data_IF_369636288432
#
_entry.id   IF_369636288432
#
_cell.length_a   1.000
_cell.length_b   1.000
_cell.length_c   1.000
_cell.angle_alpha   90.00
_cell.angle_beta   90.00
_cell.angle_gamma   90.00
#
_symmetry.space_group_name_H-M   'P 1'
#
loop_
_entity.id
_entity.type
_entity.pdbx_description
1 polymer ?
#
# COMPACT_ATOMS: atom_id res chain seq x y z
N UNK A 1 -72.88 -20.47 -15.72
CA UNK A 1 -71.38 -19.45 -14.53
C UNK A 1 -70.11 -19.61 -15.36
N UNK A 2 -70.23 -20.42 -16.53
CA UNK A 2 -68.79 -20.61 -17.01
C UNK A 2 -68.35 -19.20 -17.89
N UNK A 3 -69.38 -18.21 -18.48
CA UNK A 3 -69.12 -17.30 -19.41
C UNK A 3 -68.74 -15.94 -18.60
N UNK A 4 -68.73 -15.66 -17.63
CA UNK A 4 -67.95 -14.41 -16.54
C UNK A 4 -66.56 -14.76 -16.15
N UNK A 5 -66.12 -16.28 -15.76
CA UNK A 5 -64.91 -16.71 -15.83
C UNK A 5 -63.81 -16.13 -16.50
N UNK A 6 -63.85 -16.26 -18.05
CA UNK A 6 -63.08 -16.13 -19.21
C UNK A 6 -62.62 -15.01 -18.96
N UNK A 7 -63.54 -14.31 -19.17
CA UNK A 7 -63.32 -12.30 -19.23
C UNK A 7 -62.48 -12.08 -18.40
N UNK A 8 -62.98 -12.36 -16.93
CA UNK A 8 -61.81 -12.05 -16.05
C UNK A 8 -60.33 -12.66 -16.24
N UNK A 9 -60.08 -14.13 -16.59
CA UNK A 9 -58.86 -14.96 -16.91
C UNK A 9 -57.93 -13.68 -18.08
N UNK A 10 -58.32 -13.59 -19.08
CA UNK A 10 -58.18 -12.76 -20.11
C UNK A 10 -57.70 -11.30 -19.92
N UNK A 11 -58.22 -10.42 -18.97
CA UNK A 11 -58.35 -9.42 -18.27
C UNK A 11 -56.69 -9.43 -17.45
N UNK A 12 -56.65 -10.24 -16.67
CA UNK A 12 -55.65 -10.53 -15.76
C UNK A 12 -54.26 -11.14 -16.63
N UNK A 13 -54.81 -11.57 -17.43
CA UNK A 13 -53.53 -11.76 -18.54
C UNK A 13 -52.97 -10.64 -19.03
N UNK A 14 -53.45 -9.77 -20.26
CA UNK A 14 -53.29 -8.97 -20.66
C UNK A 14 -52.84 -7.64 -20.00
N UNK A 15 -53.24 -7.68 -18.46
CA UNK A 15 -52.98 -6.55 -17.35
C UNK A 15 -51.68 -7.17 -16.80
N UNK A 16 -51.33 -8.16 -16.62
CA UNK A 16 -49.98 -8.62 -16.18
C UNK A 16 -49.12 -8.90 -17.53
N UNK A 17 -49.69 -8.86 -19.08
CA UNK A 17 -48.33 -9.16 -19.79
C UNK A 17 -48.18 -7.38 -20.29
N UNK A 18 -49.06 -6.34 -19.77
CA UNK A 18 -48.88 -4.61 -20.11
C UNK A 18 -48.16 -4.68 -18.80
N UNK A 19 -48.38 -5.01 -17.63
CA UNK A 19 -47.62 -4.80 -16.51
C UNK A 19 -46.01 -5.77 -16.68
N UNK A 20 -45.69 -6.36 -17.38
CA UNK A 20 -44.20 -6.91 -17.49
C UNK A 20 -43.89 -6.30 -18.24
N UNK A 21 -44.46 -5.80 -19.50
CA UNK A 21 -44.09 -5.22 -20.72
C UNK A 21 -43.88 -3.10 -19.87
N UNK A 22 -44.33 -3.37 -19.62
CA UNK A 22 -44.17 -1.44 -18.61
C UNK A 22 -42.87 -2.05 -18.02
N UNK A 23 -42.71 -2.82 -16.85
CA UNK A 23 -42.06 -2.91 -15.81
C UNK A 23 -40.30 -3.09 -16.55
N UNK A 24 -40.25 -4.04 -17.58
CA UNK A 24 -39.01 -3.92 -18.36
C UNK A 24 -38.85 -2.74 -19.28
N UNK A 25 -40.44 -2.48 -19.87
CA UNK A 25 -39.57 -0.90 -20.24
C UNK A 25 -39.25 -0.47 -19.59
N UNK A 26 -39.88 0.02 -18.07
CA UNK A 26 -39.53 0.60 -16.99
C UNK A 26 -37.91 0.73 -16.75
N UNK A 27 -36.79 -0.59 -16.14
CA UNK A 27 -36.05 -1.06 -16.45
C UNK A 27 -35.37 -0.51 -17.26
N UNK A 28 -35.34 -0.97 -18.57
CA UNK A 28 -34.97 -0.93 -19.54
C UNK A 28 -34.86 0.59 -20.51
N UNK A 29 -35.71 1.78 -19.97
CA UNK A 29 -35.18 2.89 -19.82
C UNK A 29 -34.25 3.26 -18.65
N UNK A 30 -34.47 3.19 -17.31
CA UNK A 30 -33.54 3.16 -16.39
C UNK A 30 -32.48 2.91 -17.18
N UNK A 31 -32.42 1.92 -17.26
CA UNK A 31 -30.71 1.34 -17.72
C UNK A 31 -30.39 1.80 -19.37
N UNK A 32 -31.01 2.36 -20.34
CA UNK A 32 -30.85 3.39 -21.16
C UNK A 32 -30.19 4.89 -20.59
N UNK A 33 -31.03 5.26 -19.56
CA UNK A 33 -30.92 6.44 -18.91
C UNK A 33 -29.93 6.92 -18.20
N UNK A 34 -29.35 5.16 -17.24
CA UNK A 34 -28.41 4.81 -16.43
C UNK A 34 -26.88 4.75 -17.57
N UNK A 35 -27.27 4.11 -18.70
CA UNK A 35 -25.74 3.96 -19.76
C UNK A 35 -25.39 5.52 -20.42
N UNK A 36 -26.67 6.83 -20.98
CA UNK A 36 -26.33 7.71 -21.33
C UNK A 36 -25.41 8.22 -20.80
N UNK A 37 -25.61 8.53 -18.63
CA UNK A 37 -25.29 9.23 -17.77
C UNK A 37 -24.25 8.53 -17.63
N UNK A 38 -23.89 7.86 -17.23
CA UNK A 38 -22.47 7.29 -17.63
C UNK A 38 -21.48 7.55 -18.89
N UNK A 39 -22.05 7.23 -19.51
CA UNK A 39 -21.32 7.80 -21.31
C UNK A 39 -20.99 9.19 -20.41
N UNK A 40 -22.38 10.50 -20.32
CA UNK A 40 -22.00 11.80 -20.27
C UNK A 40 -20.89 12.20 -19.21
N UNK A 41 -20.95 11.39 -18.09
CA UNK A 41 -20.26 11.31 -17.05
C UNK A 41 -18.57 11.33 -17.60
N UNK A 42 -18.27 10.45 -18.39
CA UNK A 42 -17.25 10.11 -18.66
C UNK A 42 -16.70 10.64 -19.30
N UNK A 43 -17.95 11.45 -20.69
CA UNK A 43 -16.96 12.40 -21.60
C UNK A 43 -16.63 13.88 -21.04
N UNK A 44 -17.42 14.05 -19.91
CA UNK A 44 -16.84 15.11 -19.04
C UNK A 44 -15.91 14.97 -18.27
N UNK A 45 -15.24 14.05 -18.23
CA UNK A 45 -13.99 13.68 -17.33
C UNK A 45 -13.01 13.39 -18.15
N UNK A 46 -13.39 12.65 -19.38
CA UNK A 46 -12.22 12.76 -20.32
C UNK A 46 -11.75 13.91 -21.15
N UNK A 47 -13.25 15.07 -20.99
CA UNK A 47 -12.83 16.75 -21.56
C UNK A 47 -12.19 17.48 -20.42
N UNK A 48 -12.32 17.47 -18.88
CA UNK A 48 -12.13 18.15 -18.32
C UNK A 48 -10.44 17.41 -17.79
N UNK A 49 -10.36 16.14 -18.16
CA UNK A 49 -8.47 15.30 -18.10
C UNK A 49 -7.95 16.12 -19.12
N UNK A 50 -8.46 16.54 -20.54
CA UNK A 50 -7.53 16.89 -21.42
C UNK A 50 -7.10 18.51 -21.02
N UNK A 51 -8.62 19.25 -20.26
CA UNK A 51 -8.14 20.66 -20.10
C UNK A 51 -7.20 20.69 -19.16
N UNK A 52 -6.67 19.85 -18.07
CA UNK A 52 -6.06 19.65 -17.27
C UNK A 52 -4.86 19.39 -17.45
N UNK A 53 -4.60 18.61 -18.60
CA UNK A 53 -2.95 18.50 -18.67
C UNK A 53 -2.59 19.82 -19.61
N UNK A 54 -3.75 20.59 -20.59
CA UNK A 54 -3.47 21.11 -21.50
C UNK A 54 -2.57 22.87 -20.33
N UNK A 55 -3.45 22.64 -19.08
CA UNK A 55 -3.39 24.05 -18.52
C UNK A 55 -1.82 23.33 -17.70
N UNK A 56 -1.49 22.29 -17.09
CA UNK A 56 -0.35 21.50 -16.66
C UNK A 56 0.55 21.96 -17.62
N UNK A 57 0.76 21.58 -18.70
CA UNK A 57 1.57 21.64 -19.41
C UNK A 57 2.01 23.65 -20.50
N UNK A 58 1.40 24.39 -19.54
CA UNK A 58 1.65 25.49 -20.11
C UNK A 58 2.08 25.80 -18.67
N UNK A 59 2.76 25.35 -17.41
CA UNK A 59 3.05 25.48 -16.26
C UNK A 59 4.27 25.42 -16.56
N UNK A 60 5.24 26.27 -15.98
CA UNK A 60 7.03 26.31 -16.22
C UNK A 60 7.69 25.13 -15.79
N UNK A 61 6.94 24.89 -14.28
CA UNK A 61 7.53 23.76 -13.45
C UNK A 61 7.32 22.55 -13.62
N UNK A 62 6.16 22.53 -14.97
CA UNK A 62 6.03 21.39 -15.85
C UNK A 62 6.44 20.83 -17.03
N UNK A 63 7.21 19.23 -16.99
CA UNK A 63 8.41 18.87 -18.11
C UNK A 63 7.18 17.86 -19.42
N UNK A 64 6.17 17.15 -18.69
CA UNK A 64 5.33 17.03 -19.59
C UNK A 64 3.74 16.23 -18.52
N UNK A 65 2.71 16.80 -18.75
CA UNK A 65 1.58 15.62 -18.44
C UNK A 65 1.07 14.60 -19.76
N UNK A 66 0.23 13.83 -18.98
CA UNK A 66 0.02 12.99 -20.11
C UNK A 66 -1.51 12.35 -18.95
N UNK A 67 -2.20 12.00 -19.79
CA UNK A 67 -3.63 10.88 -19.01
C UNK A 67 -3.95 9.91 -19.75
N UNK A 68 -4.36 8.77 -18.77
CA UNK A 68 -5.02 7.61 -19.03
C UNK A 68 -6.38 7.36 -18.50
N UNK A 69 -7.43 7.70 -19.55
CA UNK A 69 -8.56 7.39 -19.28
C UNK A 69 -9.41 6.91 -20.54
N UNK A 70 -10.25 6.03 -20.61
CA UNK A 70 -11.21 5.99 -21.48
C UNK A 70 -12.16 5.52 -21.44
N UNK A 71 -12.95 7.28 -22.08
CA UNK A 71 -14.99 7.57 -21.67
C UNK A 71 -15.71 6.65 -21.65
N UNK A 72 -15.27 5.13 -22.80
CA UNK A 72 -16.43 4.36 -23.12
C UNK A 72 -16.27 2.69 -22.51
N UNK A 73 -15.06 3.04 -21.10
CA UNK A 73 -15.25 1.85 -20.62
C UNK A 73 -15.51 2.33 -19.09
N UNK A 74 -16.44 1.80 -18.69
CA UNK A 74 -17.07 1.65 -17.46
C UNK A 74 -16.47 1.09 -16.41
N UNK A 75 -15.19 0.97 -16.30
CA UNK A 75 -14.31 0.01 -15.84
C UNK A 75 -12.68 0.92 -15.48
N UNK A 76 -12.51 1.68 -16.62
CA UNK A 76 -11.69 2.84 -16.53
C UNK A 76 -11.62 3.80 -15.03
N UNK A 77 -10.49 3.96 -14.84
CA UNK A 77 -9.63 5.25 -14.03
C UNK A 77 -9.36 6.27 -14.22
N UNK A 78 -9.85 7.47 -14.21
CA UNK A 78 -8.85 8.91 -14.46
C UNK A 78 -7.62 8.59 -13.80
N UNK A 79 -6.35 8.22 -14.53
CA UNK A 79 -4.87 8.21 -13.96
C UNK A 79 -4.47 9.74 -14.85
N UNK A 80 -2.98 10.12 -14.02
CA UNK A 80 -2.81 11.85 -14.50
C UNK A 80 -1.33 11.15 -13.99
N UNK A 81 -0.04 11.16 -15.25
CA UNK A 81 1.25 11.51 -14.98
C UNK A 81 1.66 12.35 -15.38
N UNK A 82 2.34 13.23 -14.30
CA UNK A 82 3.02 14.88 -14.91
C UNK A 82 4.51 14.33 -14.22
N UNK A 83 5.60 14.91 -15.03
CA UNK A 83 7.31 15.56 -14.90
C UNK A 83 7.16 16.56 -14.52
N UNK A 84 8.04 17.06 -13.57
CA UNK A 84 8.10 18.19 -12.63
C UNK A 84 9.89 18.40 -12.99
N UNK A 85 10.31 19.73 -13.85
CA UNK A 85 11.19 19.98 -13.39
C UNK A 85 12.11 20.26 -12.79
N UNK A 86 11.71 20.41 -11.12
CA UNK A 86 12.46 20.83 -10.06
C UNK A 86 11.21 19.93 -8.98
N UNK A 87 12.21 19.94 -7.48
CA UNK A 87 11.91 19.48 -6.74
C UNK A 87 11.34 20.79 -5.54
N UNK A 88 11.07 22.19 -6.06
CA UNK A 88 10.79 23.04 -5.85
C UNK A 88 8.86 22.54 -4.91
N UNK A 89 9.36 23.03 -3.51
CA UNK A 89 7.34 22.88 -2.90
C UNK A 89 6.50 23.62 -3.35
N UNK A 90 6.96 24.96 -4.24
CA UNK A 90 6.01 25.81 -4.56
C UNK A 90 5.60 25.49 -6.04
N UNK A 91 6.40 24.50 -6.80
CA UNK A 91 6.00 23.88 -8.06
C UNK A 91 5.06 22.66 -7.80
N UNK A 92 5.90 21.75 -6.80
CA UNK A 92 4.79 21.11 -6.83
C UNK A 92 3.29 21.33 -6.15
N UNK A 93 3.09 22.19 -5.49
CA UNK A 93 1.89 22.61 -4.88
C UNK A 93 1.15 22.82 -5.52
N UNK A 94 1.91 23.93 -6.54
CA UNK A 94 0.64 24.66 -7.74
C UNK A 94 0.06 23.53 -8.67
N UNK A 95 1.16 22.48 -9.08
CA UNK A 95 0.34 21.67 -9.60
C UNK A 95 -0.48 20.55 -9.11
N UNK A 96 -0.17 20.07 -7.68
CA UNK A 96 -0.93 19.37 -6.88
C UNK A 96 -2.42 19.97 -6.73
N UNK A 97 -2.55 21.52 -6.43
CA UNK A 97 -3.89 22.36 -5.80
C UNK A 97 -4.87 21.89 -7.19
N UNK A 98 -3.88 22.39 -8.55
CA UNK A 98 -4.48 22.45 -9.85
C UNK A 98 -4.94 21.27 -10.22
N UNK A 99 -4.60 19.88 -9.79
CA UNK A 99 -5.16 18.69 -10.10
C UNK A 99 -6.48 17.97 -8.93
N UNK A 100 -6.19 18.66 -7.91
CA UNK A 100 -7.46 18.39 -6.79
C UNK A 100 -8.53 19.46 -7.36
N UNK A 101 -8.55 20.60 -7.51
CA UNK A 101 -9.27 21.29 -8.10
C UNK A 101 -10.70 21.60 -9.18
N UNK A 102 -9.40 20.47 -10.21
CA UNK A 102 -10.12 19.68 -11.41
C UNK A 102 -10.73 18.27 -10.65
N UNK A 103 -10.28 17.84 -9.54
CA UNK A 103 -11.28 16.49 -9.18
C UNK A 103 -12.35 17.42 -8.22
N UNK A 104 -11.93 18.10 -7.84
CA UNK A 104 -13.71 18.51 -7.31
C UNK A 104 -14.60 18.55 -8.23
N UNK A 105 -14.79 18.71 -9.45
CA UNK A 105 -15.72 18.66 -10.60
C UNK A 105 -16.43 17.49 -10.53
N UNK A 106 -17.80 17.97 -10.63
CA UNK A 106 -18.89 16.63 -10.92
C UNK A 106 -18.79 15.34 -11.49
N UNK A 107 -17.94 15.66 -12.31
CA UNK A 107 -16.99 14.70 -13.54
C UNK A 107 -16.67 12.95 -12.60
N UNK A 108 -15.50 13.49 -11.34
CA UNK A 108 -15.04 12.83 -10.85
C UNK A 108 -15.46 11.89 -9.60
N UNK A 109 -16.60 12.92 -8.62
CA UNK A 109 -17.07 12.72 -7.72
C UNK A 109 -17.46 11.40 -7.47
N UNK A 110 -17.56 9.92 -8.47
CA UNK A 110 -17.52 8.75 -8.22
C UNK A 110 -15.90 7.82 -8.68
N UNK A 111 -15.10 9.00 -9.55
CA UNK A 111 -14.23 8.06 -9.60
C UNK A 111 -12.82 9.31 -10.01
N UNK A 112 -12.80 9.49 -8.56
CA UNK A 112 -11.02 10.29 -8.47
C UNK A 112 -10.26 10.14 -8.65
N UNK A 113 -9.47 11.11 -9.43
CA UNK A 113 -8.08 10.82 -10.28
C UNK A 113 -7.16 10.66 -9.44
N UNK A 114 -6.37 9.66 -9.67
CA UNK A 114 -5.01 9.24 -9.17
C UNK A 114 -3.79 9.59 -9.71
N UNK A 115 -3.62 10.63 -9.76
CA UNK A 115 -1.38 11.45 -10.27
C UNK A 115 -0.72 11.21 -9.29
N UNK A 116 0.22 10.76 -10.48
CA UNK A 116 1.37 10.34 -10.18
C UNK A 116 2.37 11.45 -10.37
N UNK A 117 3.32 12.59 -9.57
CA UNK A 117 3.93 13.60 -9.91
C UNK A 117 5.49 12.94 -9.53
N UNK A 118 6.36 13.39 -10.66
CA UNK A 118 7.77 12.84 -10.70
C UNK A 118 8.57 14.09 -10.76
N UNK A 119 9.79 14.29 -10.38
CA UNK A 119 10.83 15.07 -10.65
C UNK A 119 11.92 14.56 -10.65
N UNK A 120 12.74 13.72 -11.20
CA UNK A 120 14.14 13.11 -11.11
C UNK A 120 13.92 11.79 -10.64
N UNK A 121 14.42 11.24 -9.69
CA UNK A 121 14.18 10.33 -8.57
C UNK A 121 12.76 10.06 -7.54
N UNK A 122 12.53 11.26 -7.85
CA UNK A 122 11.41 11.64 -6.25
C UNK A 122 10.05 11.87 -7.75
N UNK A 123 9.01 10.84 -6.98
CA UNK A 123 7.70 10.49 -7.31
C UNK A 123 6.96 10.18 -5.98
N UNK A 124 5.81 10.82 -6.08
CA UNK A 124 4.54 11.33 -5.08
C UNK A 124 3.47 10.65 -5.96
N UNK A 125 2.37 9.66 -5.44
CA UNK A 125 1.49 9.50 -6.06
C UNK A 125 -0.03 10.21 -4.55
N UNK A 126 -0.56 10.58 -5.67
CA UNK A 126 -1.65 11.55 -4.91
C UNK A 126 -2.97 10.75 -5.29
N UNK A 127 -4.40 11.11 -4.38
CA UNK A 127 -5.85 10.96 -5.00
C UNK A 127 -6.26 11.90 -4.74
N UNK A 128 -7.23 12.73 -5.62
CA UNK A 128 -7.87 13.82 -5.54
C UNK A 128 -9.08 13.41 -4.79
N UNK A 129 -9.46 14.92 -3.83
CA UNK A 129 -10.12 14.25 -2.35
C UNK A 129 -9.85 13.73 -1.29
N UNK A 130 -8.23 13.17 -1.08
CA UNK A 130 -7.37 13.48 0.06
C UNK A 130 -7.13 14.31 0.93
N UNK A 131 -7.48 15.79 0.08
CA UNK A 131 -6.96 16.88 0.45
C UNK A 131 -5.27 16.94 1.12
N UNK A 132 -4.83 15.55 1.01
CA UNK A 132 -3.49 15.70 1.71
C UNK A 132 -2.25 16.26 1.07
N UNK A 133 -1.62 17.01 1.64
CA UNK A 133 -0.20 17.70 1.48
C UNK A 133 1.23 16.71 1.23
N UNK A 134 1.55 16.35 0.39
CA UNK A 134 3.35 16.31 0.46
C UNK A 134 4.38 17.37 1.43
N UNK A 135 4.12 18.17 1.93
CA UNK A 135 4.69 19.18 3.03
C UNK A 135 6.22 19.29 2.30
N UNK A 136 6.65 20.42 3.06
CA UNK A 136 7.64 20.80 1.98
C UNK A 136 8.73 20.60 2.77
N UNK A 137 8.32 20.06 3.86
CA UNK A 137 9.71 19.29 4.59
C UNK A 137 9.91 17.76 4.15
N UNK A 138 9.14 17.37 3.42
CA UNK A 138 9.18 16.15 2.55
C UNK A 138 9.99 16.09 1.74
N UNK A 139 9.74 16.98 0.68
CA UNK A 139 10.63 17.68 -0.31
C UNK A 139 11.79 17.98 -0.15
N UNK A 140 12.10 18.49 0.97
CA UNK A 140 13.32 18.88 1.55
C UNK A 140 14.20 17.38 1.92
N UNK A 141 13.66 16.65 2.44
CA UNK A 141 13.92 15.45 3.02
C UNK A 141 14.60 14.53 1.91
N UNK A 142 13.33 14.26 0.72
CA UNK A 142 13.75 13.78 -0.33
C UNK A 142 14.82 14.40 -1.28
N UNK A 143 15.05 14.77 -1.21
CA UNK A 143 16.29 15.82 -2.17
C UNK A 143 17.98 15.88 -1.04
N UNK A 144 17.94 15.95 0.20
CA UNK A 144 18.77 15.44 0.51
C UNK A 144 18.85 14.22 0.64
N UNK A 145 18.40 13.34 0.65
CA UNK A 145 18.11 11.92 1.02
C UNK A 145 18.65 10.90 -1.03
N UNK A 146 18.05 11.53 -1.99
CA UNK A 146 19.00 12.06 -3.20
C UNK A 146 20.21 12.02 -3.11
N UNK A 147 20.46 13.05 -2.41
CA UNK A 147 21.82 13.74 -2.34
C UNK A 147 22.65 12.69 -1.68
N UNK A 148 22.18 11.34 -0.54
CA UNK A 148 22.85 10.23 -0.04
C UNK A 148 22.78 9.20 -0.73
N UNK A 149 22.10 8.97 -1.19
CA UNK A 149 21.88 7.90 -2.19
C UNK A 149 21.47 8.32 -3.81
N UNK A 150 22.25 8.34 -4.37
CA UNK A 150 22.30 9.15 -5.84
C UNK A 150 21.72 8.16 -6.81
N UNK A 151 21.43 6.45 -6.50
CA UNK A 151 20.49 5.99 -7.15
C UNK A 151 19.03 5.29 -6.86
N UNK A 152 18.73 5.79 -5.78
CA UNK A 152 17.77 5.90 -5.64
C UNK A 152 16.64 6.15 -5.76
N UNK A 153 15.15 5.46 -6.03
CA UNK A 153 14.08 5.99 -6.16
C UNK A 153 13.36 6.08 -4.60
N UNK A 154 13.02 7.88 -4.88
CA UNK A 154 12.30 8.55 -3.74
C UNK A 154 11.05 8.48 -3.61
N UNK A 155 10.28 7.54 -2.88
CA UNK A 155 8.59 8.12 -3.02
C UNK A 155 7.65 9.35 -1.80
N UNK A 156 7.41 9.77 -2.11
CA UNK A 156 6.59 10.02 -1.17
C UNK A 156 4.99 10.02 -1.17
N UNK A 157 4.70 9.63 0.46
CA UNK A 157 3.19 9.33 0.86
C UNK A 157 2.77 10.28 1.81
N UNK A 158 1.29 11.11 1.58
CA UNK A 158 1.23 11.76 2.26
C UNK A 158 0.71 10.93 3.25
N UNK A 159 0.36 10.97 4.51
CA UNK A 159 0.16 10.58 6.11
C UNK A 159 -1.47 11.15 6.16
N UNK A 160 -0.98 12.54 7.01
CA UNK A 160 -1.29 13.66 7.15
C UNK A 160 -1.58 15.41 6.54
N UNK A 161 -2.30 15.72 7.05
CA UNK A 161 -2.40 17.26 6.43
C UNK A 161 -1.03 17.48 6.51
N UNK A 162 -0.13 17.72 7.53
CA UNK A 162 1.03 18.15 8.31
C UNK A 162 2.63 17.30 8.37
N UNK A 163 2.12 15.51 7.91
CA UNK A 163 2.96 14.77 7.42
C UNK A 163 2.88 13.76 6.54
N UNK A 164 4.38 13.77 6.14
CA UNK A 164 4.59 12.80 5.16
C UNK A 164 5.66 11.61 5.39
N UNK A 165 5.42 10.58 4.67
CA UNK A 165 6.53 9.32 4.47
C UNK A 165 7.52 9.58 3.29
N UNK A 166 8.75 9.30 3.32
CA UNK A 166 9.86 9.84 2.35
C UNK A 166 10.55 7.96 2.50
N UNK A 167 10.02 7.18 1.26
CA UNK A 167 10.55 6.06 1.46
C UNK A 167 11.78 6.27 0.50
N UNK A 168 13.01 5.66 0.71
CA UNK A 168 14.11 6.08 -0.42
C UNK A 168 14.42 4.53 -0.44
N UNK A 169 14.34 4.24 -1.54
CA UNK A 169 14.58 2.83 -2.25
C UNK A 169 15.50 2.54 -3.20
N UNK A 170 16.06 1.68 -2.61
CA UNK A 170 18.09 1.70 -3.48
C UNK A 170 18.08 0.45 -4.17
N UNK A 171 18.60 0.26 -5.16
CA UNK A 171 19.10 -1.04 -5.98
C UNK A 171 20.11 -1.87 -5.63
N UNK A 172 20.60 -1.49 -4.23
CA UNK A 172 22.03 -2.49 -3.26
C UNK A 172 21.02 -3.42 -2.92
N UNK A 173 21.69 -4.57 -1.89
CA UNK A 173 21.54 -5.62 -1.11
C UNK A 173 21.16 -5.02 -0.12
N UNK A 174 20.09 -5.71 0.64
CA UNK A 174 19.80 -5.26 2.04
C UNK A 174 20.65 -5.19 2.97
N UNK A 175 22.18 -5.80 3.15
CA UNK A 175 23.25 -6.01 3.76
C UNK A 175 23.90 -4.74 3.47
N UNK A 176 24.12 -3.90 2.29
CA UNK A 176 24.78 -3.15 2.12
C UNK A 176 23.85 -1.86 2.49
N UNK A 177 22.63 -2.16 2.37
CA UNK A 177 21.74 -0.74 2.46
C UNK A 177 21.73 -0.58 4.08
N UNK A 178 21.93 -2.01 4.96
CA UNK A 178 22.00 -2.16 6.33
C UNK A 178 23.42 -0.94 6.63
N UNK A 179 24.33 -1.57 6.44
CA UNK A 179 25.66 -1.19 6.63
C UNK A 179 26.24 0.28 6.08
N UNK A 180 25.65 0.80 5.18
CA UNK A 180 25.14 2.28 4.48
C UNK A 180 24.50 3.05 5.72
N UNK A 181 23.47 2.66 6.31
CA UNK A 181 22.36 3.25 7.41
C UNK A 181 23.04 3.34 8.40
N UNK A 182 23.66 2.11 9.19
CA UNK A 182 24.49 2.41 10.23
C UNK A 182 26.14 2.80 10.22
N UNK A 183 26.38 2.80 9.32
CA UNK A 183 27.74 2.99 9.03
C UNK A 183 27.89 4.91 8.79
N UNK A 184 27.01 5.22 8.30
CA UNK A 184 27.27 6.58 7.45
C UNK A 184 27.17 7.87 8.35
N UNK A 185 28.03 8.47 8.57
CA UNK A 185 27.53 9.89 9.46
C UNK A 185 26.63 10.58 8.72
N UNK A 186 26.84 10.37 7.40
CA UNK A 186 25.78 11.70 6.64
C UNK A 186 24.57 10.93 6.85
N UNK A 187 24.13 10.33 6.84
CA UNK A 187 22.54 9.67 7.33
C UNK A 187 22.02 9.51 8.69
N UNK A 188 22.90 9.75 9.59
CA UNK A 188 22.55 10.03 11.04
C UNK A 188 22.74 11.60 11.13
N UNK A 189 22.94 12.26 10.44
CA UNK A 189 23.52 13.84 10.29
C UNK A 189 22.10 14.22 9.79
N UNK A 190 21.19 13.46 8.34
CA UNK A 190 20.34 13.92 7.81
C UNK A 190 19.23 13.20 8.76
N UNK A 191 19.48 12.13 9.63
CA UNK A 191 18.11 11.83 10.48
C UNK A 191 17.52 12.76 11.80
N UNK A 192 18.75 13.10 12.29
CA UNK A 192 18.96 13.75 13.38
C UNK A 192 18.28 15.02 13.79
N UNK A 193 17.82 15.92 12.63
CA UNK A 193 16.82 17.02 12.74
C UNK A 193 14.88 16.99 12.67
N UNK A 194 15.26 15.65 12.24
CA UNK A 194 13.80 15.28 11.66
C UNK A 194 12.90 14.85 12.76
N UNK A 195 11.79 15.28 12.59
CA UNK A 195 10.58 15.35 13.44
C UNK A 195 9.91 14.13 13.12
N UNK A 196 9.94 12.54 13.77
CA UNK A 196 9.41 11.52 12.82
C UNK A 196 7.96 11.60 12.87
N UNK A 197 7.14 12.28 13.59
CA UNK A 197 5.52 12.89 13.63
C UNK A 197 5.33 13.64 12.54
N UNK A 198 6.37 14.08 11.61
CA UNK A 198 6.54 15.36 10.32
C UNK A 198 6.82 14.25 9.00
N UNK A 199 7.93 14.12 8.94
CA UNK A 199 8.68 13.28 8.50
C UNK A 199 9.61 11.95 8.81
N UNK A 200 8.33 10.76 8.20
CA UNK A 200 9.00 9.53 8.80
C UNK A 200 10.13 9.15 7.21
N UNK A 201 10.83 8.74 7.34
CA UNK A 201 11.75 8.50 6.46
C UNK A 201 12.70 6.70 6.32
N UNK A 202 12.25 6.11 5.39
CA UNK A 202 12.09 4.63 5.71
C UNK A 202 12.86 4.38 4.26
N UNK A 203 14.19 3.93 4.48
CA UNK A 203 15.51 2.97 3.28
C UNK A 203 14.55 1.75 3.50
N UNK A 204 14.70 1.56 2.11
CA UNK A 204 14.33 0.15 1.05
C UNK A 204 15.37 -0.19 0.63
N UNK A 205 15.66 -2.08 0.58
CA UNK A 205 16.57 -2.48 -0.18
C UNK A 205 15.31 -3.96 -0.47
N UNK A 206 16.21 -4.50 -1.36
CA UNK A 206 15.23 -6.09 -1.77
C UNK A 206 15.11 -7.00 -0.03
N UNK A 207 13.77 -6.96 0.27
CA UNK A 207 13.80 -7.69 1.31
C UNK A 207 14.01 -7.25 2.82
N UNK A 208 14.66 -5.84 2.76
CA UNK A 208 15.03 -4.85 3.93
C UNK A 208 13.70 -3.63 3.91
N UNK A 209 13.59 -3.34 5.37
CA UNK A 209 12.79 -1.67 5.34
C UNK A 209 13.01 -1.01 6.54
N UNK A 210 13.71 -0.44 6.84
CA UNK A 210 14.09 0.67 7.56
C UNK A 210 13.68 2.20 8.31
N UNK A 211 13.32 2.03 9.41
CA UNK A 211 12.75 3.20 9.71
C UNK A 211 13.78 3.96 11.16
N UNK A 212 14.67 4.02 10.81
CA UNK A 212 16.09 4.67 11.05
C UNK A 212 17.25 4.16 11.24
N UNK A 213 18.08 4.12 12.46
CA UNK A 213 19.25 3.52 12.52
C UNK A 213 19.14 2.57 13.60
N UNK A 214 19.53 1.63 13.11
CA UNK A 214 19.43 0.59 14.18
C UNK A 214 20.57 0.34 15.27
N UNK A 215 20.63 0.19 16.27
CA UNK A 215 21.64 -0.75 16.97
C UNK A 215 22.84 -1.36 16.66
N UNK A 216 23.73 -2.24 17.19
CA UNK A 216 24.32 -3.56 16.14
C UNK A 216 23.99 -4.33 16.89
N UNK A 217 22.99 -4.79 17.46
CA UNK A 217 22.28 -5.74 18.39
C UNK A 217 21.48 -6.21 17.35
N UNK A 218 20.32 -5.36 16.87
CA UNK A 218 19.35 -4.90 16.29
C UNK A 218 19.89 -5.35 14.42
N UNK A 219 20.44 -4.72 14.37
CA UNK A 219 21.19 -4.84 12.91
C UNK A 219 21.82 -6.16 12.43
N UNK A 220 22.41 -6.96 13.45
CA UNK A 220 22.81 -8.42 13.26
C UNK A 220 21.91 -9.16 13.68
N UNK A 221 20.71 -9.26 14.63
CA UNK A 221 19.34 -10.03 14.35
C UNK A 221 18.60 -9.70 12.81
N UNK A 222 18.73 -8.73 12.28
CA UNK A 222 18.13 -7.95 11.17
C UNK A 222 18.97 -9.37 9.96
N UNK A 223 20.45 -8.95 9.98
CA UNK A 223 20.64 -9.83 8.93
C UNK A 223 20.66 -11.39 9.36
N UNK A 224 20.64 -12.04 10.56
CA UNK A 224 20.64 -13.31 11.02
C UNK A 224 18.90 -13.49 10.24
N UNK A 225 17.96 -13.06 10.44
CA UNK A 225 16.79 -13.01 9.60
C UNK A 225 16.56 -13.16 8.28
N UNK A 226 17.74 -12.37 7.57
CA UNK A 226 18.19 -12.28 6.35
C UNK A 226 18.52 -13.33 5.78
N UNK A 227 19.53 -14.26 6.56
CA UNK A 227 20.24 -15.10 5.93
C UNK A 227 19.17 -16.67 5.56
N UNK A 228 18.46 -16.42 5.93
CA UNK A 228 17.03 -17.48 5.69
C UNK A 228 17.02 -17.77 4.40
N UNK A 229 17.27 -18.99 3.89
CA UNK A 229 17.02 -19.53 2.26
C UNK A 229 15.51 -19.10 1.65
N UNK A 230 14.86 -17.79 1.57
CA UNK A 230 13.93 -17.28 0.80
C UNK A 230 14.61 -16.02 -0.23
N UNK A 231 13.60 -16.33 -1.28
CA UNK A 231 13.52 -15.27 -1.90
C UNK A 231 13.24 -13.84 -0.95
N UNK A 232 14.28 -12.72 -1.35
CA UNK A 232 13.92 -11.48 -1.20
C UNK A 232 12.51 -10.76 -1.33
N UNK A 233 11.57 -9.99 -0.82
CA UNK A 233 10.38 -9.01 -1.57
C UNK A 233 11.61 -8.00 -2.23
N UNK A 234 10.78 -8.53 -3.81
CA UNK A 234 11.52 -7.22 -4.43
C UNK A 234 11.41 -5.70 -4.03
N UNK A 235 12.39 -4.89 -4.08
CA UNK A 235 11.89 -3.65 -3.80
C UNK A 235 11.52 -2.80 -5.39
N UNK A 236 10.45 -2.62 -5.63
CA UNK A 236 10.20 -1.67 -7.08
C UNK A 236 10.78 -0.50 -7.32
N UNK A 237 12.06 -0.72 -7.81
CA UNK A 237 13.06 0.11 -8.48
C UNK A 237 12.78 0.20 -9.77
N UNK A 238 11.94 1.29 -10.03
CA UNK A 238 12.13 1.23 -11.77
C UNK A 238 10.59 0.08 -12.48
N UNK A 239 9.78 0.32 -11.98
CA UNK A 239 8.35 -0.58 -12.36
C UNK A 239 7.93 -1.02 -14.21
N UNK A 240 8.86 -1.86 -14.12
CA UNK A 240 8.72 -2.85 -15.39
C UNK A 240 7.30 -3.20 -14.96
N UNK A 241 6.21 -3.26 -15.37
CA UNK A 241 4.82 -4.27 -14.83
C UNK A 241 5.10 -5.79 -14.80
N UNK A 242 6.24 -6.21 -15.03
CA UNK A 242 6.58 -7.49 -15.13
C UNK A 242 7.57 -8.37 -14.25
N UNK A 243 7.58 -7.50 -12.93
CA UNK A 243 8.32 -8.29 -11.64
C UNK A 243 7.38 -9.72 -11.35
N UNK A 244 7.21 -10.70 -11.87
CA UNK A 244 6.77 -11.58 -11.30
C UNK A 244 7.15 -12.21 -9.59
N UNK A 245 6.31 -11.40 -8.82
CA UNK A 245 6.31 -11.63 -6.99
C UNK A 245 6.61 -13.13 -6.76
N UNK A 246 7.85 -13.54 -6.15
CA UNK A 246 8.18 -14.86 -6.02
C UNK A 246 6.66 -15.51 -4.94
N UNK A 247 6.10 -16.40 -5.28
CA UNK A 247 5.17 -17.20 -4.42
C UNK A 247 5.62 -17.47 -3.00
N UNK A 248 7.24 -17.46 -2.80
CA UNK A 248 7.74 -17.76 -1.43
C UNK A 248 8.84 -16.51 -0.58
N UNK A 249 8.63 -16.16 -0.38
CA UNK A 249 9.79 -14.66 -0.15
C UNK A 249 9.83 -14.62 1.83
N UNK A 250 11.10 -13.91 1.99
CA UNK A 250 11.13 -12.87 3.06
C UNK A 250 11.57 -11.72 2.87
N UNK A 251 10.78 -11.12 3.81
CA UNK A 251 10.79 -9.17 4.17
C UNK A 251 11.15 -8.98 5.45
N UNK A 252 12.03 -8.13 5.98
CA UNK A 252 12.38 -7.63 7.53
C UNK A 252 11.70 -6.36 7.53
N UNK A 253 11.37 -5.82 7.94
CA UNK A 253 11.07 -4.40 8.27
C UNK A 253 11.38 -3.60 9.83
N UNK A 254 12.25 -2.84 10.40
CA UNK A 254 12.54 -2.77 11.18
C UNK A 254 12.36 -1.06 11.70
N UNK A 255 11.53 -0.40 12.20
CA UNK A 255 11.32 1.07 13.12
C UNK A 255 11.97 1.07 14.33
N UNK A 256 13.14 1.57 13.67
CA UNK A 256 13.99 1.33 15.03
C UNK A 256 14.23 2.90 16.22
N UNK A 257 13.12 3.72 15.49
CA UNK A 257 12.98 5.38 16.20
C UNK A 257 12.52 5.07 17.78
N UNK A 258 12.82 5.84 18.47
CA UNK A 258 11.43 6.27 19.94
C UNK A 258 10.20 6.21 19.64
N UNK A 259 10.31 7.10 19.28
CA UNK A 259 8.33 6.85 18.28
C UNK A 259 7.59 5.80 17.74
N UNK A 260 8.65 4.79 17.40
CA UNK A 260 8.16 3.73 16.13
C UNK A 260 9.34 2.53 16.10
N UNK A 261 9.41 2.05 17.50
CA UNK A 261 10.61 0.77 17.58
C UNK A 261 9.06 -0.33 17.23
N UNK A 262 9.63 -1.26 16.51
CA UNK A 262 8.92 -2.23 16.14
C UNK A 262 9.81 -2.83 15.04
N UNK A 263 10.02 -4.25 15.11
CA UNK A 263 9.90 -5.03 13.99
C UNK A 263 9.22 -5.83 13.64
N UNK A 264 9.10 -6.16 12.26
CA UNK A 264 8.45 -7.21 11.54
C UNK A 264 9.19 -8.06 10.80
N UNK A 265 8.21 -9.15 10.47
CA UNK A 265 8.77 -9.94 9.46
C UNK A 265 7.53 -10.57 8.52
N UNK A 266 7.92 -10.46 7.86
CA UNK A 266 6.91 -11.22 6.72
C UNK A 266 7.49 -12.53 5.59
N UNK A 267 7.32 -13.64 6.43
CA UNK A 267 7.22 -15.12 5.79
C UNK A 267 6.63 -15.69 5.14
N UNK A 268 6.71 -15.32 3.44
CA UNK A 268 5.20 -15.91 2.87
C UNK A 268 6.40 -17.76 2.67
N UNK A 269 5.44 -18.25 2.25
CA UNK A 269 5.36 -19.88 1.96
C UNK A 269 4.89 -20.56 1.03
N UNK A 270 5.34 -21.23 0.26
CA UNK A 270 4.29 -21.54 -1.16
C UNK A 270 3.70 -22.87 -0.95
N UNK A 271 4.01 -23.84 0.04
CA UNK A 271 3.91 -25.20 -0.15
C UNK A 271 2.93 -25.77 1.20
N UNK A 272 2.34 -24.41 2.01
CA UNK A 272 1.57 -25.02 2.76
C UNK A 272 2.18 -24.77 4.46
N UNK A 273 1.04 -24.91 5.36
CA UNK A 273 1.13 -25.16 6.62
C UNK A 273 2.43 -26.04 7.09
N UNK A 274 3.35 -26.09 7.66
CA UNK A 274 4.34 -26.88 8.70
C UNK A 274 5.27 -27.51 7.92
N UNK A 275 5.52 -26.73 6.45
CA UNK A 275 6.50 -26.94 5.64
C UNK A 275 7.40 -25.68 4.73
N UNK A 276 8.55 -26.16 4.49
CA UNK A 276 9.09 -24.61 3.70
C UNK A 276 10.30 -24.60 4.43
N UNK A 277 11.68 -24.10 3.89
CA UNK A 277 11.84 -23.03 4.57
C UNK A 277 11.58 -21.49 5.51
N UNK A 278 10.09 -21.13 4.59
CA UNK A 278 9.56 -20.28 5.31
C UNK A 278 8.99 -20.96 7.02
N UNK A 279 8.64 -22.09 6.84
CA UNK A 279 8.49 -22.71 8.30
C UNK A 279 9.24 -22.72 9.03
N UNK A 280 10.60 -23.20 8.26
CA UNK A 280 11.77 -23.35 9.55
C UNK A 280 12.07 -21.93 10.28
N UNK A 281 12.28 -21.17 9.04
CA UNK A 281 12.22 -19.47 9.80
C UNK A 281 11.60 -19.13 10.61
N UNK A 282 9.96 -19.48 10.46
CA UNK A 282 8.92 -18.61 11.46
C UNK A 282 9.88 -19.32 12.76
N UNK A 283 9.66 -21.00 13.23
CA UNK A 283 9.79 -21.55 14.09
C UNK A 283 10.91 -20.71 14.86
N UNK A 284 12.57 -20.44 14.01
CA UNK A 284 13.79 -19.74 14.89
C UNK A 284 12.58 -18.68 15.00
N UNK A 285 12.24 -17.73 14.34
CA UNK A 285 11.80 -16.25 14.63
C UNK A 285 11.58 -16.26 16.03
N UNK A 286 10.35 -17.12 16.20
CA UNK A 286 9.61 -17.40 17.35
C UNK A 286 10.69 -17.77 18.47
N UNK A 287 11.47 -18.71 18.41
CA UNK A 287 12.08 -19.20 19.51
C UNK A 287 13.23 -18.19 19.92
N UNK A 288 13.64 -17.28 18.96
CA UNK A 288 15.09 -16.62 19.27
C UNK A 288 13.87 -14.94 19.60
N UNK A 289 12.79 -14.52 19.73
CA UNK A 289 12.36 -13.20 19.45
C UNK A 289 13.14 -12.24 19.21
N UNK A 290 12.77 -10.89 19.19
CA UNK A 290 12.41 -9.51 18.78
C UNK A 290 14.24 -9.22 19.48
N UNK A 291 15.00 -8.67 18.89
CA UNK A 291 16.77 -8.17 19.34
C UNK A 291 16.62 -7.24 20.71
N UNK A 292 17.10 -7.14 21.49
CA UNK A 292 17.35 -6.56 22.77
C UNK A 292 16.84 -7.36 23.89
N UNK A 293 17.80 -7.91 24.88
CA UNK A 293 17.10 -8.56 25.93
C UNK A 293 17.90 -7.98 27.26
N UNK A 294 17.56 -6.94 26.94
CA UNK A 294 18.64 -5.92 28.25
C UNK A 294 17.02 -4.79 28.95
N UNK A 295 15.95 -5.63 29.55
CA UNK A 295 14.80 -4.82 30.20
C UNK A 295 14.07 -3.51 29.62
N UNK A 296 13.79 -3.78 28.33
CA UNK A 296 12.78 -2.98 27.41
C UNK A 296 12.44 -4.02 26.48
N UNK A 297 10.96 -4.62 26.79
CA UNK A 297 10.10 -5.45 25.55
C UNK A 297 9.89 -4.85 23.87
N UNK A 298 10.89 -5.32 23.40
CA UNK A 298 10.68 -4.97 21.71
C UNK A 298 9.57 -5.44 21.26
N UNK A 299 8.83 -4.32 20.44
CA UNK A 299 7.76 -5.22 19.53
C UNK A 299 8.12 -5.76 18.10
N UNK A 300 7.42 -7.20 17.98
CA UNK A 300 7.77 -7.52 17.23
C UNK A 300 6.98 -8.62 16.55
N UNK A 301 6.22 -8.14 15.57
CA UNK A 301 5.35 -8.69 14.53
C UNK A 301 5.87 -9.84 13.33
N UNK A 302 4.99 -10.53 13.63
CA UNK A 302 5.53 -11.99 12.34
C UNK A 302 3.94 -12.08 11.39
N UNK A 303 4.35 -12.26 9.78
CA UNK A 303 3.34 -12.50 9.37
C UNK A 303 4.01 -14.03 8.45
N UNK A 304 2.93 -14.70 8.47
CA UNK A 304 3.14 -16.27 7.95
C UNK A 304 2.17 -16.53 7.41
N UNK A 305 1.94 -15.75 5.89
CA UNK A 305 0.90 -16.28 4.79
C UNK A 305 1.08 -17.82 3.98
N UNK A 306 0.07 -18.46 3.56
CA UNK A 306 0.28 -19.63 2.92
C UNK A 306 -0.65 -19.86 2.10
N UNK A 307 -0.68 -20.72 0.80
CA UNK A 307 -1.94 -21.16 -0.31
C UNK A 307 -2.98 -21.53 0.87
N UNK A 308 -4.18 -21.26 0.72
CA UNK A 308 -5.18 -21.33 1.45
C UNK A 308 -5.81 -20.26 2.21
N UNK A 309 -5.00 -19.67 3.08
CA UNK A 309 -5.36 -18.30 3.81
C UNK A 309 -5.63 -17.45 2.99
N UNK A 310 -6.03 -17.24 1.90
CA UNK A 310 -6.27 -15.79 1.16
C UNK A 310 -7.31 -15.50 2.11
N UNK A 311 -7.03 -13.67 2.53
CA UNK A 311 -7.73 -13.24 3.15
C UNK A 311 -7.53 -12.95 4.29
N UNK A 312 -6.91 -13.97 5.03
CA UNK A 312 -6.66 -13.98 6.80
C UNK A 312 -5.10 -14.05 6.30
N UNK A 313 -4.62 -13.13 6.81
CA UNK A 313 -2.82 -13.27 7.15
C UNK A 313 -2.47 -13.36 8.79
N UNK A 314 -2.32 -14.62 9.11
CA UNK A 314 -1.80 -14.69 10.31
C UNK A 314 -0.85 -13.99 10.84
N UNK A 315 -0.84 -13.38 11.91
CA UNK A 315 -0.12 -12.55 12.64
C UNK A 315 0.49 -12.92 14.24
N UNK A 316 1.41 -13.12 14.46
CA UNK A 316 2.24 -13.38 15.54
C UNK A 316 2.79 -12.23 16.20
N UNK A 317 2.23 -11.57 17.12
CA UNK A 317 2.51 -10.56 17.88
C UNK A 317 2.86 -11.13 19.25
N UNK A 318 4.12 -10.26 19.67
CA UNK A 318 4.89 -10.59 20.76
C UNK A 318 3.92 -9.42 22.27
N UNK A 319 3.93 -10.24 23.34
CA UNK A 319 3.21 -9.25 24.40
C UNK A 319 3.71 -8.17 24.89
N UNK A 320 4.73 -7.04 24.43
CA UNK A 320 5.29 -5.89 24.37
C UNK A 320 4.47 -4.65 24.39
N UNK A 321 3.20 -5.31 23.26
CA UNK A 321 2.33 -3.99 22.96
C UNK A 321 0.88 -4.91 23.44
N UNK A 322 0.46 -4.19 23.87
CA UNK A 322 -1.59 -4.17 24.01
C UNK A 322 -1.95 -3.78 22.76
N UNK A 323 -1.90 -5.08 21.77
CA UNK A 323 -2.30 -4.51 20.58
C UNK A 323 -4.08 -5.28 21.28
N UNK A 324 -5.12 -4.57 20.34
CA UNK A 324 -6.42 -4.37 20.46
C UNK A 324 -6.62 -5.98 20.20
N UNK A 325 -7.24 -6.43 21.25
CA UNK A 325 -7.64 -8.11 21.21
C UNK A 325 -8.46 -8.60 20.01
N UNK A 326 -8.45 -8.03 18.90
CA UNK A 326 -9.63 -7.68 18.01
C UNK A 326 -9.46 -9.21 17.49
N UNK A 327 -8.61 -9.59 17.20
CA UNK A 327 -8.27 -11.19 16.78
C UNK A 327 -8.06 -12.19 17.27
N UNK A 328 -8.28 -12.30 18.21
CA UNK A 328 -8.09 -13.29 19.97
C UNK A 328 -9.36 -14.20 19.65
N UNK A 329 -10.36 -14.81 18.46
CA UNK A 329 -11.37 -15.61 18.15
C UNK A 329 -10.13 -16.70 18.03
N UNK A 330 -10.97 -17.76 18.52
CA UNK A 330 -10.27 -18.88 18.35
C UNK A 330 -11.06 -19.51 16.68
N UNK A 331 -10.15 -18.98 15.38
CA UNK A 331 -10.82 -19.03 14.52
C UNK A 331 -10.00 -20.42 13.86
N UNK A 332 -11.39 -21.01 13.39
CA UNK A 332 -11.25 -22.47 13.06
C UNK A 332 -10.24 -22.76 11.81
N UNK A 333 -10.00 -21.27 11.18
CA UNK A 333 -8.85 -21.36 9.73
C UNK A 333 -7.60 -21.55 9.74
N UNK A 334 -6.99 -21.07 11.82
CA UNK A 334 -5.78 -21.01 11.84
C UNK A 334 -5.70 -22.48 12.84
N UNK A 335 -6.61 -23.46 12.88
CA UNK A 335 -7.02 -24.62 13.84
C UNK A 335 -5.35 -25.44 12.79
N UNK A 336 -4.93 -25.60 11.64
CA UNK A 336 -4.10 -26.49 11.11
C UNK A 336 -3.00 -25.76 11.65
N UNK A 337 -2.58 -24.18 11.90
CA UNK A 337 -1.38 -23.87 11.78
C UNK A 337 -1.31 -23.97 13.56
N UNK A 338 -1.78 -23.92 14.66
CA UNK A 338 -1.90 -24.02 15.84
C UNK A 338 -1.62 -25.59 16.09
N UNK A 339 -1.91 -26.86 15.50
CA UNK A 339 -1.65 -28.13 15.76
C UNK A 339 -0.41 -28.14 15.25
N UNK A 340 0.10 -27.45 13.93
CA UNK A 340 1.46 -27.76 13.51
C UNK A 340 2.71 -27.03 14.35
N UNK A 341 2.48 -25.95 14.88
CA UNK A 341 3.11 -25.01 16.08
C UNK A 341 3.37 -25.96 17.13
N UNK A 342 2.25 -26.78 17.57
CA UNK A 342 2.26 -27.62 19.05
C UNK A 342 3.60 -28.96 18.51
N UNK A 343 2.82 -29.67 17.01
CA UNK A 343 3.99 -30.34 17.24
C UNK A 343 5.19 -30.25 16.66
N UNK A 344 5.88 -28.61 16.67
CA UNK A 344 6.69 -28.17 16.74
C UNK A 344 7.77 -27.76 18.09
N UNK A 345 6.87 -28.31 19.04
CA UNK A 345 7.44 -28.03 20.40
C UNK A 345 7.10 -26.33 20.59
N UNK A 346 6.63 -25.67 19.39
CA UNK A 346 5.98 -24.51 19.99
C UNK A 346 4.88 -24.23 20.52
N UNK A 347 5.50 -23.57 21.86
CA UNK A 347 4.03 -22.60 23.10
C UNK A 347 4.14 -20.86 22.92
N UNK A 348 3.01 -20.48 21.99
CA UNK A 348 3.33 -19.48 22.04
C UNK A 348 2.82 -18.20 23.37
N UNK A 349 1.81 -18.91 24.22
CA UNK A 349 1.71 -17.98 24.97
C UNK A 349 3.53 -18.31 26.46
N UNK A 350 3.88 -19.34 26.60
CA UNK A 350 5.01 -19.48 26.88
C UNK A 350 6.17 -18.62 26.20
N UNK A 351 6.08 -18.34 25.44
CA UNK A 351 7.28 -17.76 24.03
C UNK A 351 7.19 -16.14 24.10
N UNK A 352 5.59 -15.87 24.83
CA UNK A 352 5.34 -14.17 25.10
C UNK A 352 4.59 -14.09 23.46
N UNK A 353 4.14 -14.93 23.09
CA UNK A 353 3.61 -14.50 21.53
C UNK A 353 1.87 -14.84 21.88
N UNK A 354 0.99 -14.14 21.01
CA UNK A 354 -0.69 -13.73 20.95
C UNK A 354 -0.31 -14.46 19.34
N UNK A 355 -1.28 -15.23 18.45
CA UNK A 355 -1.88 -15.50 17.21
C UNK A 355 -2.51 -14.79 16.72
N UNK A 356 -2.90 -14.03 15.95
CA UNK A 356 -4.23 -13.23 15.42
C UNK A 356 -4.41 -13.61 14.09
#
# INVERSE_FOLDING_TARGET
MARRAGVRAAAAALAAVVAASALSGCQFVEDVVAGQRLLTAGLNADAALRELVAELEALVSVESAEYAFDAADVDSRPGLQVALVSTDPGDWREVQSLIEETGELDAFEERPITATLTSGMVSATIDTGSHLLLGADALAAAREAGGLFPDARIELAPWSDVAAAVTVSTPGTAEELLARVTGDPGVRAFLAPLDPERVWVAFRAAGLELGGIPSAAEAQWILDRLAVELPRYPVAVGADAAVAYPTEWVQVSAGVSAADRMFTIQLVGDDGVATGPAWDALLEVLRVGAPGADDSCAPLQVFYPWPGVQGNWPSFVNDCVEWADANAVDRPTLAPLRDALAASGIDLAALGFRLS
#
